data_IF_240162372642
#
_entry.id   IF_240162372642
#
_cell.length_a   1.000
_cell.length_b   1.000
_cell.length_c   1.000
_cell.angle_alpha   90.00
_cell.angle_beta   90.00
_cell.angle_gamma   90.00
#
_symmetry.space_group_name_H-M   'P 1'
#
loop_
_entity.id
_entity.type
_entity.pdbx_description
1 polymer ?
#
# COMPACT_ATOMS: atom_id res chain seq x y z
N UNK A 1 55.93 46.41 -12.92
CA UNK A 1 56.59 44.69 -11.95
C UNK A 1 55.97 44.75 -11.53
N UNK A 2 55.65 42.67 -11.39
CA UNK A 2 56.11 41.70 -10.62
C UNK A 2 55.00 41.92 -10.01
N UNK A 3 54.04 41.06 -9.56
CA UNK A 3 53.47 39.97 -10.13
C UNK A 3 53.38 39.29 -8.87
N UNK A 4 52.51 38.25 -8.53
CA UNK A 4 52.73 36.82 -8.19
C UNK A 4 51.25 36.27 -7.52
N UNK A 5 50.68 35.32 -8.59
CA UNK A 5 49.36 34.39 -8.47
C UNK A 5 49.94 33.74 -7.09
N UNK A 6 49.22 33.63 -6.27
CA UNK A 6 48.63 32.30 -5.74
C UNK A 6 47.53 31.35 -5.42
N UNK A 7 47.66 30.83 -6.16
CA UNK A 7 46.83 29.23 -6.56
C UNK A 7 47.01 29.07 -4.88
N UNK A 8 45.41 28.60 -4.36
CA UNK A 8 45.11 28.03 -3.54
C UNK A 8 44.57 26.59 -3.96
N UNK A 9 45.14 25.83 -3.90
CA UNK A 9 45.16 23.95 -4.35
C UNK A 9 43.79 24.14 -3.19
N UNK A 10 42.33 23.66 -3.27
CA UNK A 10 41.46 23.66 -1.66
C UNK A 10 40.81 21.84 -2.55
N UNK A 11 42.12 21.02 -1.71
CA UNK A 11 41.66 19.27 -1.70
C UNK A 11 40.13 19.07 -1.45
N UNK A 12 39.56 18.74 -1.83
CA UNK A 12 38.38 18.67 -1.46
C UNK A 12 38.38 16.79 -1.13
N UNK A 13 38.69 16.80 0.33
CA UNK A 13 38.39 15.57 1.06
C UNK A 13 36.90 15.85 1.27
N UNK A 14 36.27 14.40 -0.06
CA UNK A 14 35.17 14.21 0.19
C UNK A 14 34.73 12.98 1.08
N UNK A 15 34.56 13.10 1.80
CA UNK A 15 34.17 12.31 3.01
C UNK A 15 33.34 11.38 2.44
N UNK A 16 32.95 10.58 1.56
CA UNK A 16 31.78 9.45 1.33
C UNK A 16 31.63 8.46 2.58
N UNK A 17 30.67 9.08 3.28
CA UNK A 17 29.87 8.77 4.31
C UNK A 17 28.74 7.91 3.65
N UNK A 18 29.00 6.61 3.03
CA UNK A 18 28.43 5.09 3.00
C UNK A 18 28.01 4.74 4.31
N UNK A 19 26.44 5.93 4.48
CA UNK A 19 25.38 4.93 5.54
C UNK A 19 25.09 3.97 4.82
N UNK A 20 25.60 2.81 5.27
CA UNK A 20 24.83 1.40 5.36
C UNK A 20 23.38 1.85 5.83
N UNK A 21 22.55 2.67 4.66
CA UNK A 21 21.08 2.10 4.99
C UNK A 21 20.87 0.71 4.97
N UNK A 22 20.67 -0.11 6.00
CA UNK A 22 20.05 -1.48 6.39
C UNK A 22 18.69 -1.39 5.62
N UNK A 23 18.43 -1.20 4.31
CA UNK A 23 16.95 -1.76 3.80
C UNK A 23 16.36 -2.54 4.67
N UNK A 24 15.49 -2.39 5.65
CA UNK A 24 14.75 -2.81 6.42
C UNK A 24 13.50 -2.93 5.15
N UNK A 25 13.29 -4.23 4.38
CA UNK A 25 12.13 -4.53 3.00
C UNK A 25 10.93 -3.56 3.55
N UNK A 26 10.65 -2.59 2.52
CA UNK A 26 9.33 -1.25 3.04
C UNK A 26 8.84 -2.20 3.28
N UNK A 27 7.90 -2.00 4.50
CA UNK A 27 6.58 -2.69 4.74
C UNK A 27 6.01 -2.31 3.63
N UNK A 28 5.60 -3.50 2.90
CA UNK A 28 4.96 -3.15 1.28
C UNK A 28 3.24 -3.40 1.86
N UNK A 29 2.76 -2.22 2.12
CA UNK A 29 0.89 -2.07 1.90
C UNK A 29 0.91 -3.41 1.34
N UNK A 30 -0.13 -3.78 1.25
CA UNK A 30 -1.00 -5.43 0.62
C UNK A 30 -1.31 -4.57 -1.03
N UNK A 31 -0.35 -5.29 -1.63
CA UNK A 31 -0.20 -4.60 -3.26
C UNK A 31 -1.56 -5.03 -4.28
N UNK A 32 -2.78 -5.90 -3.60
CA UNK A 32 -3.67 -6.27 -4.29
C UNK A 32 -4.36 -4.96 -3.81
N UNK A 33 -4.27 -3.93 -2.72
CA UNK A 33 -5.40 -3.12 -2.02
C UNK A 33 -4.51 -1.99 -2.81
N UNK A 34 -3.23 -2.04 -2.81
CA UNK A 34 -2.74 -0.47 -3.00
C UNK A 34 -2.68 0.15 -4.50
N UNK A 35 -3.02 -0.70 -5.32
CA UNK A 35 -3.37 -0.37 -7.12
C UNK A 35 -4.22 0.82 -7.81
N UNK A 36 -4.99 0.70 -6.15
CA UNK A 36 -6.14 1.96 -6.57
C UNK A 36 -6.30 3.27 -5.33
N UNK A 37 -5.46 2.94 -4.81
CA UNK A 37 -5.75 4.64 -4.04
C UNK A 37 -4.37 5.42 -4.39
N UNK A 38 -4.02 5.49 -5.40
CA UNK A 38 -3.21 6.78 -6.02
C UNK A 38 -2.07 7.64 -5.00
N UNK A 39 -1.33 8.37 -5.51
CA UNK A 39 0.07 8.49 -4.16
C UNK A 39 -0.42 9.71 -3.61
N UNK A 40 -1.85 9.84 -3.34
CA UNK A 40 -2.56 10.51 -2.07
C UNK A 40 -2.35 10.41 -1.37
N UNK A 41 -1.83 11.04 -0.14
CA UNK A 41 -1.71 11.01 1.32
C UNK A 41 -3.14 10.48 2.52
N UNK A 42 -3.16 9.75 3.12
CA UNK A 42 -4.19 9.76 3.85
C UNK A 42 -4.42 10.90 4.50
N UNK A 43 -5.48 11.58 5.37
CA UNK A 43 -5.74 12.64 6.02
C UNK A 43 -4.94 12.31 7.71
N UNK A 44 -4.41 11.30 8.05
CA UNK A 44 -3.83 10.90 9.17
C UNK A 44 -2.14 10.94 8.38
N UNK A 45 -2.03 10.81 7.67
CA UNK A 45 -0.80 10.86 6.72
C UNK A 45 -0.13 12.51 6.93
N UNK A 46 -1.21 12.88 6.48
CA UNK A 46 -1.30 14.46 6.28
C UNK A 46 -1.00 15.04 7.71
N UNK A 47 -2.09 14.73 8.88
CA UNK A 47 -1.89 15.51 9.98
C UNK A 47 -0.55 14.83 10.87
N UNK A 48 0.25 14.02 10.40
CA UNK A 48 1.58 13.16 10.97
C UNK A 48 2.61 14.20 9.97
N UNK A 49 2.65 14.88 8.95
CA UNK A 49 3.45 15.64 8.86
C UNK A 49 3.03 16.79 9.03
N UNK A 50 2.17 17.70 9.66
CA UNK A 50 2.21 18.59 10.13
C UNK A 50 2.51 18.82 11.78
N UNK A 51 3.26 20.15 12.16
CA UNK A 51 3.47 19.94 13.77
C UNK A 51 2.63 20.34 14.98
N UNK A 52 1.60 20.98 14.04
CA UNK A 52 0.19 21.26 14.47
C UNK A 52 -0.97 21.18 13.49
N UNK A 53 -1.74 20.10 14.52
CA UNK A 53 -3.30 20.22 13.70
C UNK A 53 -4.07 20.61 14.48
N UNK A 54 -5.18 21.24 14.53
CA UNK A 54 -6.46 22.11 14.69
C UNK A 54 -7.55 21.90 14.53
N UNK A 55 -8.35 22.04 15.20
CA UNK A 55 -10.14 21.80 14.55
C UNK A 55 -10.66 23.38 14.64
N UNK A 56 -11.18 24.22 13.81
CA UNK A 56 -11.16 25.08 13.70
C UNK A 56 -12.74 25.69 13.21
N UNK A 57 -13.56 26.40 13.29
CA UNK A 57 -14.92 27.41 12.48
C UNK A 57 -14.76 28.48 11.38
N UNK A 58 -15.01 28.51 10.67
CA UNK A 58 -14.94 29.44 9.42
C UNK A 58 -15.63 30.60 9.84
N UNK A 59 -15.56 31.82 10.23
CA UNK A 59 -15.81 32.73 10.26
C UNK A 59 -16.36 33.61 9.26
N UNK A 60 -17.04 34.87 9.78
CA UNK A 60 -17.68 35.83 8.21
C UNK A 60 -16.69 36.03 7.16
N UNK A 61 -15.59 36.27 7.79
CA UNK A 61 -14.55 36.19 6.74
C UNK A 61 -14.04 34.86 5.98
N UNK A 62 -13.88 34.40 4.81
CA UNK A 62 -13.88 33.35 4.57
C UNK A 62 -12.49 32.71 4.45
N UNK A 63 -11.29 33.96 4.98
CA UNK A 63 -9.91 33.45 5.31
C UNK A 63 -10.03 33.33 6.68
N UNK A 64 -10.83 33.56 7.43
CA UNK A 64 -10.31 33.41 8.85
C UNK A 64 -11.15 32.14 9.73
N UNK A 65 -10.07 31.74 10.26
CA UNK A 65 -10.66 30.16 11.03
C UNK A 65 -10.72 30.29 12.41
N UNK A 66 -11.95 30.55 13.13
CA UNK A 66 -11.34 30.78 14.72
C UNK A 66 -11.43 29.16 15.08
N UNK A 67 -10.04 29.21 16.31
CA UNK A 67 -9.83 27.77 16.66
C UNK A 67 -10.91 27.60 17.88
N UNK A 68 -10.91 26.08 17.74
CA UNK A 68 -11.98 25.52 18.46
C UNK A 68 -11.40 24.81 19.56
N UNK A 69 -10.09 23.87 18.75
CA UNK A 69 -9.40 22.91 19.99
C UNK A 69 -8.14 22.54 18.86
N UNK A 70 -6.95 21.99 19.84
CA UNK A 70 -5.71 21.52 18.92
C UNK A 70 -5.69 20.25 19.30
N UNK A 71 -5.55 19.26 18.92
CA UNK A 71 -5.43 17.90 18.61
C UNK A 71 -3.52 17.27 18.30
N UNK A 72 -3.08 18.21 18.31
CA UNK A 72 -1.68 17.88 17.69
C UNK A 72 -1.07 19.38 17.89
N UNK A 73 0.48 19.15 18.39
CA UNK A 73 1.59 20.31 19.02
C UNK A 73 0.57 21.35 19.95
N UNK A 74 0.93 22.54 19.92
CA UNK A 74 0.79 23.37 20.72
C UNK A 74 0.21 24.44 19.83
N UNK A 75 -0.99 24.95 20.91
CA UNK A 75 -2.20 25.64 20.35
C UNK A 75 -1.83 27.41 20.13
N UNK A 76 -1.96 27.71 18.69
CA UNK A 76 -1.74 29.04 18.39
C UNK A 76 -1.91 30.63 19.44
N UNK A 77 -1.03 30.86 19.81
CA UNK A 77 -1.67 32.34 20.97
C UNK A 77 -2.70 33.15 20.17
N UNK A 78 -3.04 33.21 18.84
CA UNK A 78 -4.04 34.33 18.26
C UNK A 78 -5.23 33.97 18.16
N UNK A 79 -5.48 32.45 18.75
CA UNK A 79 -7.19 32.55 19.10
C UNK A 79 -7.64 32.19 17.17
N UNK A 80 -7.23 32.47 16.60
CA UNK A 80 -7.88 32.31 14.74
C UNK A 80 -6.45 32.28 13.89
N UNK A 81 -6.85 31.52 12.80
CA UNK A 81 -5.76 31.21 11.81
C UNK A 81 -6.31 31.94 10.30
N UNK A 82 -5.25 32.12 9.90
CA UNK A 82 -5.67 33.18 8.54
C UNK A 82 -5.25 32.09 7.14
N UNK A 83 -5.83 31.61 6.37
CA UNK A 83 -5.70 31.03 5.24
C UNK A 83 -5.31 31.73 3.94
N UNK A 84 -3.91 31.31 3.31
CA UNK A 84 -4.06 31.98 2.14
C UNK A 84 -5.15 31.75 1.11
N UNK A 85 -5.14 32.41 0.05
CA UNK A 85 -6.54 31.96 -0.59
C UNK A 85 -6.01 30.72 -1.94
N UNK A 86 -5.21 29.95 -1.91
CA UNK A 86 -4.83 29.21 -2.76
C UNK A 86 -4.92 27.92 -1.65
N UNK A 87 -5.02 28.24 -0.61
CA UNK A 87 -5.26 26.69 0.54
C UNK A 87 -6.45 26.77 0.90
N UNK A 88 -7.31 27.55 0.62
CA UNK A 88 -8.94 27.89 0.41
C UNK A 88 -10.00 26.37 0.15
N UNK A 89 -10.39 25.66 0.65
CA UNK A 89 -11.29 24.44 0.16
C UNK A 89 -11.58 25.11 -1.55
N UNK A 90 -11.77 24.27 -2.15
CA UNK A 90 -12.82 24.62 -3.54
C UNK A 90 -14.06 24.19 -2.91
N UNK A 91 -15.02 25.09 -2.91
CA UNK A 91 -16.45 25.16 -2.60
C UNK A 91 -16.66 25.97 -1.26
N UNK A 92 -18.22 25.59 -0.98
CA UNK A 92 -18.68 25.99 0.12
C UNK A 92 -18.68 24.94 1.23
N UNK A 93 -18.04 25.47 2.71
CA UNK A 93 -17.82 24.71 3.75
C UNK A 93 -19.39 24.94 4.30
N UNK A 94 -19.80 23.80 4.64
CA UNK A 94 -21.33 23.26 4.88
C UNK A 94 -21.35 24.07 6.35
N UNK A 95 -22.56 24.78 6.46
CA UNK A 95 -22.35 25.92 7.73
C UNK A 95 -22.36 25.77 9.27
N UNK A 96 -22.39 23.91 9.10
CA UNK A 96 -22.20 23.14 11.12
C UNK A 96 -21.07 22.09 10.59
N UNK A 97 -20.51 22.40 10.18
CA UNK A 97 -18.87 21.46 9.73
C UNK A 97 -17.63 22.56 10.16
N UNK A 98 -17.04 21.92 10.99
CA UNK A 98 -15.87 22.46 11.59
C UNK A 98 -14.38 21.81 10.36
N UNK A 99 -13.76 22.78 10.34
CA UNK A 99 -12.35 22.69 9.23
C UNK A 99 -11.33 22.40 10.06
N UNK A 100 -10.71 21.23 9.44
CA UNK A 100 -9.60 20.68 10.23
C UNK A 100 -8.24 21.16 9.43
N UNK A 101 -7.27 22.27 9.66
CA UNK A 101 -5.73 22.58 9.50
C UNK A 101 -4.89 22.10 10.14
N UNK A 102 -3.80 21.97 9.32
CA UNK A 102 -2.29 21.72 9.59
C UNK A 102 -1.23 22.45 9.28
N UNK A 103 -0.54 22.57 9.92
CA UNK A 103 0.57 23.70 9.91
C UNK A 103 2.19 22.94 10.08
N UNK A 104 2.76 23.16 9.00
CA UNK A 104 4.16 22.27 8.67
C UNK A 104 4.92 23.73 8.91
N UNK A 105 5.64 22.77 9.73
CA UNK A 105 7.01 24.45 10.51
C UNK A 105 8.01 24.68 8.80
N UNK A 106 7.76 23.22 7.44
CA UNK A 106 9.16 23.52 6.95
C UNK A 106 8.75 24.44 5.88
N UNK A 107 7.27 24.66 5.59
CA UNK A 107 6.78 25.54 4.69
C UNK A 107 6.04 26.57 5.33
N UNK A 108 6.36 26.76 6.73
CA UNK A 108 5.64 28.00 7.84
C UNK A 108 4.08 28.71 7.42
N UNK A 109 3.15 27.22 6.69
CA UNK A 109 2.13 27.81 6.19
C UNK A 109 0.59 26.99 6.81
N UNK A 110 -0.29 27.39 6.86
CA UNK A 110 -1.68 26.83 7.37
C UNK A 110 -2.16 25.99 5.90
N UNK A 111 -2.26 24.83 6.14
CA UNK A 111 -3.08 24.11 5.03
C UNK A 111 -4.18 23.52 5.72
N UNK A 112 -5.16 23.33 4.46
CA UNK A 112 -6.78 23.03 4.59
C UNK A 112 -6.90 21.45 4.54
N UNK A 113 -6.64 20.73 5.62
CA UNK A 113 -6.94 19.61 5.73
C UNK A 113 -8.20 18.58 5.29
N UNK A 114 -9.24 19.30 5.34
CA UNK A 114 -10.26 18.55 5.18
C UNK A 114 -11.90 19.24 6.28
N UNK A 115 -12.76 18.91 6.34
CA UNK A 115 -14.11 19.37 6.78
C UNK A 115 -14.53 18.18 7.58
N UNK A 116 -15.31 18.38 8.82
CA UNK A 116 -15.30 16.91 10.27
C UNK A 116 -16.61 17.68 10.50
N UNK A 117 -17.45 16.81 10.86
CA UNK A 117 -18.99 17.03 11.76
C UNK A 117 -18.36 17.25 12.97
N UNK A 118 -19.32 18.26 13.82
CA UNK A 118 -19.06 18.53 15.43
C UNK A 118 -19.69 17.12 15.52
N UNK A 119 -19.15 16.62 16.68
CA UNK A 119 -19.01 15.49 18.06
C UNK A 119 -18.12 14.33 17.74
N UNK A 120 -16.93 14.70 16.99
CA UNK A 120 -15.55 13.55 16.58
C UNK A 120 -14.51 13.82 16.94
N UNK A 121 -14.89 14.97 18.19
CA UNK A 121 -13.12 15.44 18.52
C UNK A 121 -12.21 14.23 18.90
N UNK A 122 -12.91 13.42 19.92
CA UNK A 122 -12.39 12.28 20.42
C UNK A 122 -11.43 11.34 19.43
N UNK A 123 -11.81 11.21 18.31
CA UNK A 123 -11.47 10.61 17.04
C UNK A 123 -10.37 11.54 16.74
N UNK A 124 -10.19 13.19 16.48
CA UNK A 124 -8.83 13.62 16.00
C UNK A 124 -8.46 13.67 17.07
N UNK A 125 -8.11 13.68 18.34
CA UNK A 125 -7.20 13.68 19.43
C UNK A 125 -7.06 11.92 19.29
N UNK A 126 -7.83 11.18 19.01
CA UNK A 126 -7.06 9.76 18.93
C UNK A 126 -5.63 9.87 17.65
N UNK A 127 -6.27 10.45 16.92
CA UNK A 127 -4.93 10.18 15.62
C UNK A 127 -3.80 11.50 15.49
N UNK A 128 -4.07 12.60 16.28
CA UNK A 128 -2.84 13.68 16.58
C UNK A 128 -1.66 13.24 16.91
N UNK A 129 -1.72 12.32 17.65
CA UNK A 129 -0.07 11.51 18.56
C UNK A 129 0.02 10.42 17.36
N UNK A 130 -0.49 9.64 16.51
CA UNK A 130 -0.10 9.24 16.01
C UNK A 130 1.44 8.97 15.04
N UNK A 131 2.02 8.00 15.01
CA UNK A 131 3.40 8.12 13.96
C UNK A 131 3.26 7.71 12.66
N UNK A 132 4.42 7.83 11.63
CA UNK A 132 4.64 8.37 10.70
C UNK A 132 4.74 6.59 10.42
N UNK A 133 4.00 6.43 8.86
CA UNK A 133 4.10 5.08 8.25
C UNK A 133 5.12 4.15 8.98
N UNK A 134 6.43 4.80 8.11
CA UNK A 134 8.06 4.32 8.09
C UNK A 134 8.71 3.78 9.88
N UNK A 135 7.67 4.21 10.68
CA UNK A 135 8.35 4.66 11.74
C UNK A 135 6.94 3.17 13.20
N UNK A 136 6.57 3.02 11.73
CA UNK A 136 5.13 2.15 13.14
C UNK A 136 6.19 0.78 13.57
N UNK A 137 6.45 -0.23 14.50
CA UNK A 137 6.45 -1.10 15.24
C UNK A 137 5.74 -2.10 14.68
N UNK A 138 5.75 -3.57 14.39
CA UNK A 138 4.48 -4.24 14.71
C UNK A 138 3.29 -4.29 15.29
N UNK A 139 3.41 -3.74 16.68
CA UNK A 139 2.81 -3.53 17.78
C UNK A 139 1.87 -2.18 17.77
N UNK A 140 2.59 -1.13 17.41
CA UNK A 140 1.80 0.14 16.63
C UNK A 140 0.74 -0.28 15.52
N UNK A 141 1.23 -1.02 14.61
CA UNK A 141 0.53 -1.38 13.13
C UNK A 141 -0.60 -2.06 13.46
N UNK A 142 -0.39 -3.09 14.70
CA UNK A 142 -2.09 -3.74 15.52
C UNK A 142 -2.96 -2.88 15.86
N UNK A 143 -2.32 -1.78 16.76
CA UNK A 143 -2.72 -1.33 17.70
C UNK A 143 -3.84 -0.16 16.46
N UNK A 144 -3.07 0.44 15.55
CA UNK A 144 -3.54 1.56 14.57
C UNK A 144 -4.62 0.83 13.48
N UNK A 145 -4.38 -0.63 13.24
CA UNK A 145 -5.33 -1.18 12.54
C UNK A 145 -6.67 -1.39 13.28
N UNK A 146 -6.77 -1.45 14.39
CA UNK A 146 -7.75 -1.67 15.25
C UNK A 146 -8.07 -0.84 15.82
N UNK A 147 -7.87 0.91 15.94
CA UNK A 147 -8.39 1.83 15.91
C UNK A 147 -9.29 1.65 14.49
N UNK A 148 -8.42 1.82 13.40
CA UNK A 148 -9.64 2.13 12.09
C UNK A 148 -10.31 0.86 11.87
N UNK A 149 -10.32 -0.43 12.15
CA UNK A 149 -11.39 -1.59 11.90
C UNK A 149 -12.67 -0.56 13.22
N UNK A 150 -12.36 -0.58 14.10
CA UNK A 150 -13.19 -0.06 15.00
C UNK A 150 -13.88 1.94 14.38
N UNK A 151 -13.44 2.02 13.61
CA UNK A 151 -14.21 3.17 13.18
C UNK A 151 -14.87 2.95 11.75
N UNK A 152 -14.96 1.81 11.79
CA UNK A 152 -15.71 0.95 9.92
C UNK A 152 -17.10 1.96 10.13
N UNK A 153 -17.98 1.59 10.75
CA UNK A 153 -19.29 2.28 11.01
C UNK A 153 -19.40 3.51 10.93
N UNK A 154 -18.34 4.23 11.08
CA UNK A 154 -18.64 6.05 11.55
C UNK A 154 -19.20 6.80 9.73
N UNK A 155 -20.35 7.24 10.11
CA UNK A 155 -20.96 7.48 8.82
C UNK A 155 -20.41 9.09 8.77
N UNK A 156 -19.27 9.73 8.99
CA UNK A 156 -18.34 10.70 8.30
C UNK A 156 -17.56 10.56 7.16
N UNK A 157 -17.63 11.44 6.38
CA UNK A 157 -17.11 11.22 5.30
C UNK A 157 -15.86 11.16 5.58
N UNK A 158 -14.94 12.15 6.34
CA UNK A 158 -13.59 12.47 6.17
C UNK A 158 -12.77 10.94 6.72
N UNK A 159 -13.88 10.51 8.07
CA UNK A 159 -13.03 9.51 8.47
C UNK A 159 -13.67 7.98 8.27
N UNK A 160 -14.50 8.13 7.11
CA UNK A 160 -14.81 7.06 6.44
C UNK A 160 -13.73 6.85 5.37
N UNK A 161 -13.14 7.90 4.31
CA UNK A 161 -12.41 7.57 3.65
C UNK A 161 -11.17 7.37 4.28
N UNK A 162 -10.28 7.95 5.04
CA UNK A 162 -9.12 7.82 5.88
C UNK A 162 -9.31 6.45 6.45
N UNK A 163 -10.26 6.16 7.19
CA UNK A 163 -10.20 4.64 7.41
C UNK A 163 -10.04 3.52 6.27
N UNK A 164 -10.48 3.74 5.02
CA UNK A 164 -10.15 2.86 4.31
C UNK A 164 -9.05 2.96 3.57
N UNK A 165 -8.54 4.52 3.45
CA UNK A 165 -7.05 5.02 2.81
C UNK A 165 -5.78 4.24 3.91
N UNK A 166 -6.24 3.75 5.23
CA UNK A 166 -5.29 3.60 6.50
C UNK A 166 -5.28 1.51 6.42
N UNK A 167 -6.49 1.32 6.19
CA UNK A 167 -6.22 -0.09 6.31
C UNK A 167 -5.77 -0.94 4.90
N UNK A 168 -6.23 0.22 3.80
CA UNK A 168 -5.54 -0.58 2.52
C UNK A 168 -3.95 -0.24 2.41
N UNK A 169 -3.29 0.41 3.59
CA UNK A 169 -1.75 0.70 3.36
C UNK A 169 -1.36 -0.10 4.55
N UNK A 170 -1.95 -0.92 5.10
CA UNK A 170 -1.96 -2.22 6.46
C UNK A 170 -1.11 -3.43 5.75
N UNK A 171 -0.17 -3.91 6.67
CA UNK A 171 0.50 -5.10 5.64
C UNK A 171 -0.57 -6.23 5.99
N UNK A 172 -0.46 -7.28 4.97
CA UNK A 172 -1.57 -8.20 5.13
C UNK A 172 -1.40 -9.13 6.19
N UNK A 173 0.15 -9.39 6.57
CA UNK A 173 0.25 -9.88 7.87
C UNK A 173 -0.49 -9.46 9.35
N UNK A 174 -0.09 -7.83 9.61
CA UNK A 174 -1.09 -7.25 10.15
C UNK A 174 -2.57 -7.26 10.18
N UNK A 175 -3.05 -7.10 8.83
CA UNK A 175 -4.16 -7.68 8.77
C UNK A 175 -4.67 -8.68 8.94
N UNK A 176 -4.19 -10.05 9.20
CA UNK A 176 -4.50 -11.41 9.46
C UNK A 176 -4.16 -11.30 11.31
N UNK A 177 -2.97 -11.13 11.88
CA UNK A 177 -3.03 -10.65 13.41
C UNK A 177 -4.32 -10.14 13.60
N UNK A 178 -5.30 -9.13 13.08
CA UNK A 178 -6.32 -8.66 13.29
C UNK A 178 -7.73 -9.42 13.26
N UNK A 179 -7.31 -10.64 12.90
CA UNK A 179 -8.59 -11.47 12.95
C UNK A 179 -9.25 -11.59 13.23
N UNK A 180 -9.30 -11.56 14.41
CA UNK A 180 -10.64 -11.32 15.45
C UNK A 180 -11.34 -10.09 15.98
N UNK A 181 -10.62 -9.22 14.99
CA UNK A 181 -10.87 -7.94 15.43
C UNK A 181 -11.65 -7.81 14.35
N UNK A 182 -12.82 -8.70 13.18
CA UNK A 182 -12.76 -8.29 12.02
C UNK A 182 -14.52 -8.87 12.33
N UNK A 183 -15.32 -7.67 12.07
CA UNK A 183 -16.96 -8.18 11.51
C UNK A 183 -17.26 -8.28 10.28
N UNK A 184 -17.49 -9.13 9.98
CA UNK A 184 -18.02 -9.73 8.45
C UNK A 184 -19.32 -8.89 8.05
N UNK A 185 -20.12 -8.64 9.09
CA UNK A 185 -21.26 -7.89 9.14
C UNK A 185 -21.21 -6.12 9.17
N UNK A 186 -20.49 -6.05 9.76
CA UNK A 186 -19.74 -4.45 9.84
C UNK A 186 -18.78 -4.28 8.13
N UNK A 187 -18.43 -5.10 7.95
CA UNK A 187 -17.26 -4.70 6.64
C UNK A 187 -18.55 -4.69 5.28
N UNK A 188 -19.13 -5.66 5.62
CA UNK A 188 -20.53 -5.11 4.62
C UNK A 188 -21.25 -4.61 4.38
N UNK A 189 -21.07 -3.82 5.30
CA UNK A 189 -22.08 -2.49 5.90
C UNK A 189 -21.21 -1.33 5.40
N UNK A 190 -20.18 -1.51 5.45
CA UNK A 190 -19.00 -0.39 5.31
C UNK A 190 -18.76 0.05 3.75
N UNK A 191 -19.70 -1.43 2.61
CA UNK A 191 -19.82 -0.93 1.23
C UNK A 191 -20.93 -0.24 0.77
N UNK A 192 -21.93 0.00 1.43
CA UNK A 192 -22.94 1.06 1.59
C UNK A 192 -22.15 2.65 1.74
N UNK A 193 -22.30 3.62 0.09
CA UNK A 193 -22.79 3.53 -0.81
C UNK A 193 -21.60 2.78 -1.90
N UNK A 194 -21.82 1.68 -2.92
CA UNK A 194 -20.96 1.07 -3.57
C UNK A 194 -20.47 1.96 -4.80
N UNK A 195 -19.77 2.88 -4.31
CA UNK A 195 -19.45 3.73 -5.21
C UNK A 195 -17.58 4.06 -5.54
N UNK A 196 -17.34 3.13 -4.90
CA UNK A 196 -15.56 3.06 -4.87
C UNK A 196 -15.30 1.24 -5.31
N UNK A 197 -14.60 1.12 -6.07
CA UNK A 197 -14.46 -0.26 -6.79
C UNK A 197 -13.16 -0.47 -5.29
N UNK A 198 -12.23 0.23 -5.31
CA UNK A 198 -11.47 -0.03 -4.32
C UNK A 198 -11.33 -0.06 -3.02
N UNK A 199 -12.87 -0.26 -2.56
CA UNK A 199 -13.22 -0.23 -0.94
C UNK A 199 -13.89 -2.32 -1.42
N UNK A 200 -14.32 -2.49 -2.85
CA UNK A 200 -14.58 -3.99 -2.41
C UNK A 200 -13.64 -4.98 -2.29
N UNK A 201 -12.30 -3.97 -3.14
CA UNK A 201 -10.94 -4.96 -2.96
C UNK A 201 -10.46 -4.99 -1.50
N UNK A 202 -10.22 -3.92 -0.64
CA UNK A 202 -10.39 -4.35 0.83
C UNK A 202 -11.05 -5.31 1.35
N UNK A 203 -12.60 -4.78 1.08
CA UNK A 203 -13.82 -5.92 1.93
C UNK A 203 -13.24 -6.98 1.45
N UNK A 204 -13.19 -7.75 0.46
CA UNK A 204 -12.94 -8.68 -0.05
C UNK A 204 -11.84 -9.66 0.41
N UNK A 205 -10.47 -8.74 0.53
CA UNK A 205 -9.58 -9.34 1.49
C UNK A 205 -9.81 -9.30 2.96
N UNK A 206 -10.79 -8.67 3.77
CA UNK A 206 -10.47 -8.55 4.92
C UNK A 206 -11.74 -9.39 5.64
N UNK A 207 -12.59 -9.70 4.62
CA UNK A 207 -13.60 -11.25 4.92
C UNK A 207 -13.02 -12.40 4.71
N UNK A 208 -11.94 -12.80 3.58
CA UNK A 208 -11.08 -13.72 4.12
C UNK A 208 -10.26 -13.73 4.52
N UNK A 209 -10.22 -13.16 5.27
CA UNK A 209 -9.43 -12.99 6.56
C UNK A 209 -10.31 -13.56 8.01
N UNK A 210 -11.36 -13.17 8.09
CA UNK A 210 -12.34 -13.16 9.16
C UNK A 210 -13.20 -14.39 9.03
N UNK A 211 -13.35 -14.76 7.66
CA UNK A 211 -14.07 -15.96 7.28
C UNK A 211 -15.38 -16.28 8.13
N UNK A 212 -16.00 -17.16 7.99
CA UNK A 212 -17.28 -17.66 8.53
C UNK A 212 -18.19 -17.68 7.62
N UNK A 213 -19.57 -17.87 7.63
CA UNK A 213 -21.04 -18.00 6.90
C UNK A 213 -20.88 -16.81 5.79
N UNK A 214 -20.93 -15.70 6.28
CA UNK A 214 -21.40 -14.42 5.82
C UNK A 214 -20.58 -14.05 4.65
N UNK A 215 -19.38 -13.96 5.26
CA UNK A 215 -18.26 -14.12 4.99
C UNK A 215 -18.24 -15.01 3.18
N UNK A 216 -17.53 -16.30 3.45
CA UNK A 216 -18.08 -17.06 2.58
C UNK A 216 -18.79 -16.69 1.51
N UNK A 217 -20.55 -16.55 1.97
CA UNK A 217 -21.26 -16.18 0.76
C UNK A 217 -21.23 -15.09 0.06
N UNK A 218 -20.97 -14.22 0.68
CA UNK A 218 -20.53 -12.89 -0.30
C UNK A 218 -19.34 -13.10 -1.00
N UNK A 219 -18.06 -13.80 -0.76
CA UNK A 219 -17.08 -14.18 -1.41
C UNK A 219 -17.38 -14.97 -2.89
N UNK A 220 -18.63 -15.71 -2.48
CA UNK A 220 -18.79 -16.58 -4.12
C UNK A 220 -19.94 -15.95 -4.57
N UNK A 221 -20.53 -14.99 -3.97
CA UNK A 221 -21.59 -13.78 -5.11
C UNK A 221 -20.59 -12.96 -5.65
N UNK A 222 -19.79 -12.11 -5.11
CA UNK A 222 -18.97 -11.39 -5.40
C UNK A 222 -17.45 -12.18 -6.66
N UNK A 223 -17.26 -13.05 -6.87
CA UNK A 223 -16.60 -14.22 -7.76
C UNK A 223 -17.48 -14.15 -9.16
N UNK A 224 -18.64 -14.61 -8.77
CA UNK A 224 -19.56 -14.88 -9.90
C UNK A 224 -19.67 -13.32 -10.62
N UNK A 225 -19.86 -12.06 -9.99
CA UNK A 225 -20.59 -10.82 -10.70
C UNK A 225 -19.01 -10.55 -10.92
N UNK A 226 -17.84 -10.68 -10.37
CA UNK A 226 -16.45 -10.52 -11.02
C UNK A 226 -15.90 -10.68 -11.67
N UNK A 227 -16.59 -12.64 -12.83
CA UNK A 227 -16.32 -13.26 -13.49
C UNK A 227 -16.68 -12.78 -14.75
N UNK A 228 -18.04 -11.67 -14.68
CA UNK A 228 -18.83 -10.29 -15.64
C UNK A 228 -17.80 -9.11 -15.94
N UNK A 229 -17.50 -8.94 -14.90
CA UNK A 229 -16.96 -7.37 -15.01
C UNK A 229 -15.81 -7.23 -15.31
N UNK A 230 -14.87 -8.37 -15.00
CA UNK A 230 -13.10 -8.68 -15.07
C UNK A 230 -12.36 -7.13 -14.78
N UNK A 231 -12.46 -7.00 -13.57
CA UNK A 231 -11.73 -5.72 -12.97
C UNK A 231 -10.76 -6.20 -12.22
N UNK A 232 -9.37 -5.92 -12.97
CA UNK A 232 -8.48 -6.56 -12.37
C UNK A 232 -8.03 -6.35 -10.46
N UNK A 233 -8.27 -5.67 -10.05
CA UNK A 233 -7.83 -5.31 -8.36
C UNK A 233 -8.82 -5.92 -7.63
N UNK A 234 -10.44 -6.33 -8.17
CA UNK A 234 -11.32 -7.04 -7.42
C UNK A 234 -11.04 -8.02 -7.47
N UNK A 235 -10.45 -8.73 -8.46
CA UNK A 235 -10.47 -9.79 -8.94
C UNK A 235 -9.02 -10.50 -7.85
N UNK A 236 -7.98 -10.05 -8.17
CA UNK A 236 -6.77 -9.84 -6.92
C UNK A 236 -7.02 -10.22 -6.03
N UNK A 237 -7.56 -9.68 -5.10
CA UNK A 237 -8.06 -9.66 -3.64
C UNK A 237 -8.74 -10.62 -3.49
N UNK A 238 -10.15 -10.72 -4.25
CA UNK A 238 -11.32 -12.12 -4.43
C UNK A 238 -10.51 -13.35 -4.34
N UNK A 239 -9.14 -13.24 -5.01
CA UNK A 239 -8.00 -14.74 -5.23
C UNK A 239 -7.42 -14.85 -4.09
N UNK A 240 -6.86 -13.83 -3.41
CA UNK A 240 -5.80 -13.97 -1.98
C UNK A 240 -6.70 -14.12 -1.06
N UNK A 241 -8.25 -13.93 -1.19
CA UNK A 241 -9.45 -14.46 0.27
C UNK A 241 -9.22 -16.08 -0.38
N UNK A 242 -9.86 -16.28 -1.74
CA UNK A 242 -9.99 -17.77 -1.68
C UNK A 242 -8.70 -18.46 -0.78
N UNK A 243 -7.41 -17.85 -1.57
CA UNK A 243 -6.38 -19.28 -0.68
C UNK A 243 -6.32 -18.89 0.58
N UNK A 244 -6.31 -17.53 1.23
CA UNK A 244 -6.61 -17.50 2.81
C UNK A 244 -7.86 -18.69 2.93
N UNK A 245 -8.81 -18.63 2.51
CA UNK A 245 -9.86 -19.46 3.27
C UNK A 245 -9.42 -21.02 2.89
N UNK A 246 -8.73 -21.44 1.61
CA UNK A 246 -8.94 -22.66 0.93
C UNK A 246 -7.26 -23.20 1.69
N UNK A 247 -6.32 -22.48 1.68
CA UNK A 247 -5.14 -22.91 2.14
C UNK A 247 -4.14 -23.78 0.83
N UNK A 248 -3.11 -23.96 0.79
CA UNK A 248 -2.28 -24.50 0.01
C UNK A 248 -2.79 -26.20 -0.48
N UNK A 249 -4.13 -26.82 -0.11
CA UNK A 249 -4.63 -27.41 -1.06
C UNK A 249 -5.26 -26.98 -2.20
N UNK A 250 -5.69 -25.86 -2.24
CA UNK A 250 -5.80 -25.24 -3.74
C UNK A 250 -4.72 -24.56 -4.33
N UNK A 251 -3.88 -24.75 -4.37
CA UNK A 251 -2.12 -24.56 -5.14
C UNK A 251 -2.98 -25.51 -6.64
N UNK A 252 -3.06 -26.51 -6.58
CA UNK A 252 -3.13 -27.20 -7.86
C UNK A 252 -4.48 -26.67 -8.84
N UNK A 253 -5.48 -26.52 -8.08
CA UNK A 253 -6.37 -25.84 -8.99
C UNK A 253 -6.64 -25.05 -9.83
N UNK A 254 -5.85 -24.19 -8.25
CA UNK A 254 -5.69 -22.30 -8.44
C UNK A 254 -4.77 -22.33 -9.76
N UNK A 255 -3.22 -23.12 -10.04
CA UNK A 255 -2.87 -23.08 -11.58
C UNK A 255 -4.03 -23.22 -12.49
N UNK A 256 -4.47 -24.46 -12.44
CA UNK A 256 -5.14 -24.67 -13.36
C UNK A 256 -6.08 -24.05 -14.20
N UNK A 257 -6.90 -23.56 -13.16
CA UNK A 257 -8.30 -22.59 -13.63
C UNK A 257 -8.07 -21.08 -13.33
N UNK A 258 -6.53 -20.27 -12.75
CA UNK A 258 -6.67 -19.44 -12.76
C UNK A 258 -5.02 -18.94 -13.53
N UNK A 259 -4.16 -19.58 -13.65
CA UNK A 259 -3.32 -19.09 -14.16
C UNK A 259 -3.13 -20.27 -15.90
N UNK A 260 -3.35 -21.50 -16.20
CA UNK A 260 -2.98 -22.07 -17.14
C UNK A 260 -3.97 -21.86 -18.24
N UNK A 261 -4.98 -21.89 -17.63
CA UNK A 261 -6.58 -22.20 -18.37
C UNK A 261 -6.29 -21.59 -19.92
N UNK A 262 -6.66 -21.54 -20.99
CA UNK A 262 -6.19 -21.27 -22.33
C UNK A 262 -7.60 -20.06 -22.33
N UNK A 263 -8.29 -20.00 -21.67
CA UNK A 263 -9.61 -18.76 -21.95
C UNK A 263 -9.06 -17.24 -20.79
N UNK A 264 -7.98 -17.54 -19.98
CA UNK A 264 -7.86 -16.23 -19.24
C UNK A 264 -7.02 -15.26 -20.16
N UNK A 265 -6.82 -14.23 -19.75
CA UNK A 265 -6.48 -13.01 -20.23
C UNK A 265 -4.96 -12.64 -19.23
N UNK A 266 -4.15 -12.60 -20.10
CA UNK A 266 -3.07 -11.91 -19.39
C UNK A 266 -3.34 -11.08 -18.00
N UNK A 267 -3.97 -10.00 -17.76
CA UNK A 267 -4.84 -9.51 -16.90
C UNK A 267 -4.90 -10.15 -15.50
N UNK A 268 -6.05 -11.23 -16.14
CA UNK A 268 -6.52 -12.07 -15.27
C UNK A 268 -5.32 -13.14 -14.59
N UNK A 269 -4.17 -13.10 -15.56
CA UNK A 269 -3.47 -14.25 -15.32
C UNK A 269 -2.38 -13.26 -13.95
N UNK A 270 -2.45 -12.37 -14.25
CA UNK A 270 -1.37 -11.42 -13.63
C UNK A 270 -1.95 -11.08 -12.32
N UNK A 271 -3.35 -10.69 -12.20
CA UNK A 271 -3.94 -10.74 -11.18
C UNK A 271 -3.95 -12.44 -9.73
N UNK A 272 -3.81 -13.55 -10.51
CA UNK A 272 -3.66 -14.67 -10.06
C UNK A 272 -2.39 -14.40 -8.99
N UNK A 273 -1.10 -14.41 -10.22
CA UNK A 273 -0.11 -13.95 -9.56
C UNK A 273 0.28 -13.04 -8.24
N UNK A 274 -0.14 -12.01 -8.41
CA UNK A 274 -0.52 -10.79 -7.75
C UNK A 274 -1.23 -11.71 -6.16
N UNK A 275 -2.44 -12.30 -6.17
CA UNK A 275 -2.78 -13.40 -5.07
C UNK A 275 -1.45 -14.08 -4.31
N UNK A 276 -1.00 -14.80 -5.57
CA UNK A 276 0.24 -16.08 -4.83
C UNK A 276 0.96 -14.96 -4.33
N UNK A 277 1.51 -13.91 -4.79
CA UNK A 277 2.80 -12.72 -4.22
C UNK A 277 2.10 -12.16 -2.86
N UNK A 278 1.18 -12.01 -2.45
CA UNK A 278 0.19 -11.82 -1.37
C UNK A 278 0.64 -12.66 -0.86
N UNK A 279 -0.12 -14.02 -0.68
CA UNK A 279 0.30 -15.38 0.53
C UNK A 279 1.76 -15.87 0.20
N UNK A 280 2.71 -15.32 -0.57
CA UNK A 280 4.22 -15.50 -0.25
C UNK A 280 5.11 -14.70 0.65
N UNK A 281 4.22 -13.75 0.77
CA UNK A 281 4.69 -12.91 1.66
C UNK A 281 4.82 -13.49 3.45
N UNK A 282 5.52 -12.86 4.42
CA UNK A 282 6.09 -13.40 5.87
C UNK A 282 4.70 -13.04 6.14
N UNK A 283 4.04 -14.64 6.89
CA UNK A 283 2.60 -15.01 7.50
C UNK A 283 1.67 -14.87 7.05
N UNK A 284 1.91 -15.45 5.21
CA UNK A 284 0.79 -15.77 4.69
C UNK A 284 0.16 -16.81 5.23
N UNK A 285 -1.35 -16.79 4.92
CA UNK A 285 -2.06 -18.59 4.56
C UNK A 285 -1.06 -19.43 4.30
N UNK A 286 -0.45 -19.59 2.96
CA UNK A 286 0.02 -20.80 2.36
C UNK A 286 1.80 -20.36 3.23
N UNK A 287 2.46 -21.39 3.19
CA UNK A 287 4.17 -21.36 3.51
C UNK A 287 4.65 -20.89 2.00
N UNK A 288 5.48 -20.25 2.21
CA UNK A 288 5.91 -19.26 0.87
C UNK A 288 6.72 -20.79 0.18
N UNK A 289 7.22 -21.53 0.42
CA UNK A 289 7.95 -22.68 0.22
C UNK A 289 7.07 -23.60 -1.00
N UNK A 290 5.85 -23.78 -0.81
CA UNK A 290 4.37 -23.97 -1.56
C UNK A 290 3.78 -22.98 -2.75
N UNK A 291 3.97 -21.79 -2.60
CA UNK A 291 4.07 -20.65 -3.45
C UNK A 291 5.40 -20.77 -4.13
N UNK A 292 6.51 -20.91 -3.95
CA UNK A 292 8.03 -21.38 -4.62
C UNK A 292 7.51 -21.92 -5.89
N UNK A 293 7.25 -23.29 -4.92
CA UNK A 293 7.12 -24.50 -6.00
C UNK A 293 6.08 -24.38 -7.01
N UNK A 294 5.09 -23.75 -6.50
CA UNK A 294 4.16 -23.55 -7.60
C UNK A 294 4.53 -22.68 -8.77
N UNK A 295 5.83 -21.58 -8.29
CA UNK A 295 5.96 -20.44 -9.36
C UNK A 295 7.34 -21.28 -10.34
N UNK A 296 7.91 -22.24 -9.79
CA UNK A 296 8.28 -22.91 -11.23
C UNK A 296 7.51 -23.87 -11.96
N UNK A 297 6.37 -24.31 -11.70
CA UNK A 297 5.36 -24.63 -12.62
C UNK A 297 5.00 -23.72 -13.74
N UNK A 298 4.49 -22.30 -12.60
CA UNK A 298 4.23 -21.19 -13.74
C UNK A 298 5.18 -20.78 -14.54
N UNK A 299 6.72 -20.76 -14.25
CA UNK A 299 7.64 -20.59 -15.09
C UNK A 299 7.63 -21.58 -16.52
N UNK A 300 7.26 -23.02 -16.10
CA UNK A 300 7.83 -23.59 -17.21
C UNK A 300 6.54 -23.63 -18.21
N UNK A 301 5.11 -23.43 -18.15
CA UNK A 301 3.75 -23.26 -18.26
C UNK A 301 3.61 -22.33 -19.08
N UNK A 302 3.91 -21.56 -18.32
CA UNK A 302 3.70 -19.68 -18.64
C UNK A 302 4.68 -18.93 -18.61
N UNK A 303 5.90 -19.11 -19.73
CA UNK A 303 7.01 -18.09 -19.25
C UNK A 303 7.31 -16.70 -19.45
N UNK A 304 5.75 -16.40 -20.47
CA UNK A 304 5.37 -14.83 -20.46
C UNK A 304 5.21 -13.93 -19.15
N UNK A 305 4.50 -14.65 -17.89
CA UNK A 305 4.55 -13.90 -16.55
C UNK A 305 6.05 -14.42 -15.70
N UNK A 306 7.07 -14.51 -16.37
CA UNK A 306 8.07 -14.22 -15.56
C UNK A 306 8.88 -13.82 -15.00
N UNK A 307 8.27 -12.29 -15.60
CA UNK A 307 9.13 -10.70 -15.29
C UNK A 307 8.06 -10.56 -13.20
N UNK A 308 6.89 -11.24 -13.46
CA UNK A 308 6.14 -10.92 -12.06
C UNK A 308 6.50 -11.74 -10.58
N UNK A 309 6.80 -13.09 -11.19
CA UNK A 309 7.75 -14.06 -10.41
C UNK A 309 9.28 -13.64 -10.17
N UNK A 310 9.93 -13.27 -11.21
CA UNK A 310 11.51 -12.68 -11.10
C UNK A 310 10.78 -11.23 -9.67
N UNK A 311 10.07 -10.58 -9.75
CA UNK A 311 10.01 -9.49 -8.93
C UNK A 311 9.68 -9.88 -7.69
N UNK A 312 8.80 -11.17 -7.08
CA UNK A 312 8.54 -11.49 -5.82
C UNK A 312 9.78 -12.45 -5.68
N UNK A 313 10.66 -13.13 -6.31
CA UNK A 313 11.60 -13.75 -6.48
C UNK A 313 13.06 -12.98 -5.83
N UNK A 314 13.20 -11.63 -6.24
CA UNK A 314 14.15 -10.20 -5.60
C UNK A 314 13.75 -9.93 -3.97
N UNK A 315 12.23 -10.08 -4.06
CA UNK A 315 11.61 -9.11 -2.93
C UNK A 315 11.72 -10.37 -1.76
N UNK A 316 11.42 -11.93 -2.07
CA UNK A 316 12.19 -12.65 -1.37
C UNK A 316 13.52 -13.19 -0.98
N UNK A 317 14.54 -12.46 -1.89
CA UNK A 317 15.34 -13.06 -1.96
C UNK A 317 15.49 -14.64 -2.16
N UNK A 318 14.47 -15.14 -3.17
CA UNK A 318 14.29 -16.76 -3.38
C UNK A 318 15.75 -16.95 -4.35
N UNK A 319 16.69 -17.85 -4.25
CA UNK A 319 17.73 -18.63 -4.99
C UNK A 319 16.75 -19.87 -5.52
N UNK A 320 16.46 -20.09 -5.26
CA UNK A 320 15.62 -21.63 -5.55
C UNK A 320 15.02 -21.11 -7.65
N UNK A 321 14.68 -19.93 -7.75
CA UNK A 321 14.31 -19.68 -8.81
C UNK A 321 15.37 -18.70 -9.57
N UNK A 322 16.14 -18.39 -9.26
CA UNK A 322 17.13 -17.86 -10.25
C UNK A 322 17.38 -19.21 -11.39
N UNK A 323 17.80 -20.37 -11.36
CA UNK A 323 17.78 -21.22 -12.76
C UNK A 323 16.91 -21.46 -13.73
N UNK A 324 15.44 -20.94 -13.01
CA UNK A 324 14.49 -21.26 -14.48
C UNK A 324 14.06 -20.07 -14.89
N UNK A 325 14.28 -18.82 -13.84
CA UNK A 325 14.25 -17.84 -14.71
C UNK A 325 15.28 -17.53 -15.83
N UNK A 326 16.73 -17.15 -15.56
CA UNK A 326 18.04 -17.77 -16.42
C UNK A 326 17.58 -18.52 -17.81
N UNK A 327 17.11 -19.77 -17.56
CA UNK A 327 16.55 -20.70 -18.72
C UNK A 327 15.68 -20.17 -19.34
N UNK A 328 14.58 -18.98 -19.11
CA UNK A 328 13.90 -18.39 -19.53
C UNK A 328 14.24 -16.64 -20.40
N UNK A 329 15.21 -16.49 -19.97
CA UNK A 329 16.38 -15.37 -20.61
C UNK A 329 16.73 -15.62 -21.29
N UNK A 330 17.54 -16.70 -21.33
CA UNK A 330 18.09 -17.57 -22.73
C UNK A 330 17.96 -18.07 -23.88
N UNK A 331 16.07 -18.57 -23.44
CA UNK A 331 15.55 -18.68 -24.81
C UNK A 331 14.91 -17.73 -25.05
N UNK A 332 14.80 -16.65 -24.74
CA UNK A 332 14.51 -15.02 -25.35
C UNK A 332 12.95 -15.22 -25.55
N UNK A 333 11.85 -16.05 -24.96
CA UNK A 333 10.76 -15.78 -25.31
C UNK A 333 9.58 -15.30 -24.37
N UNK A 334 10.40 -14.47 -23.71
CA UNK A 334 9.79 -12.95 -22.92
C UNK A 334 9.87 -11.79 -23.88
N UNK A 335 9.27 -10.65 -23.45
CA UNK A 335 9.26 -9.57 -24.64
C UNK A 335 10.51 -8.51 -23.90
N UNK A 336 11.28 -7.52 -24.50
CA UNK A 336 12.01 -7.02 -23.82
C UNK A 336 12.12 -6.61 -22.65
N UNK A 337 10.97 -5.72 -22.38
CA UNK A 337 10.62 -5.55 -21.42
C UNK A 337 10.75 -6.20 -19.88
N UNK A 338 10.12 -7.04 -20.17
CA UNK A 338 9.76 -8.24 -19.55
C UNK A 338 11.61 -8.85 -19.04
N UNK A 339 12.10 -9.13 -19.99
CA UNK A 339 13.39 -9.44 -19.91
C UNK A 339 14.49 -8.17 -18.96
N UNK A 340 14.50 -7.20 -19.37
CA UNK A 340 14.93 -6.23 -18.42
C UNK A 340 14.62 -5.86 -17.38
N UNK A 341 13.53 -6.56 -16.67
CA UNK A 341 13.02 -6.75 -15.06
C UNK A 341 13.47 -7.74 -15.04
N UNK A 342 13.45 -9.08 -15.35
CA UNK A 342 14.26 -10.27 -15.05
C UNK A 342 15.14 -10.14 -14.57
N UNK A 343 16.19 -9.56 -15.75
CA UNK A 343 17.22 -8.96 -15.48
C UNK A 343 18.18 -8.24 -13.92
N UNK A 344 16.96 -7.49 -14.15
CA UNK A 344 17.72 -6.27 -12.55
C UNK A 344 16.92 -7.02 -11.52
N UNK A 345 16.00 -8.15 -11.33
CA UNK A 345 15.79 -9.08 -10.76
C UNK A 345 16.89 -10.23 -9.57
N UNK A 346 17.20 -10.68 -10.77
CA UNK A 346 18.32 -11.34 -11.17
C UNK A 346 19.60 -10.92 -10.12
N UNK A 347 20.07 -9.57 -11.15
CA UNK A 347 21.24 -9.14 -10.43
C UNK A 347 20.46 -8.64 -8.54
N UNK A 348 19.61 -8.36 -8.76
CA UNK A 348 19.33 -8.31 -7.25
C UNK A 348 19.52 -9.43 -5.78
N UNK A 349 19.21 -10.46 -6.71
CA UNK A 349 18.66 -11.68 -6.02
C UNK A 349 20.71 -12.31 -5.27
N UNK A 350 21.43 -12.62 -6.84
CA UNK A 350 22.88 -13.02 -7.07
C UNK A 350 23.91 -11.98 -6.26
N UNK A 351 23.44 -10.71 -6.94
CA UNK A 351 24.31 -9.69 -6.93
C UNK A 351 25.33 -9.27 -7.94
N UNK A 352 25.73 -8.02 -8.29
CA UNK A 352 25.88 -7.76 -9.84
C UNK A 352 27.30 -8.39 -10.40
N UNK A 353 28.14 -8.94 -9.52
CA UNK A 353 29.36 -8.93 -9.92
C UNK A 353 29.38 -10.77 -10.37
N UNK A 354 28.66 -11.20 -9.18
CA UNK A 354 28.28 -12.95 -10.14
C UNK A 354 27.23 -12.77 -10.97
N UNK A 355 26.27 -12.23 -11.61
CA UNK A 355 25.74 -12.01 -12.53
C UNK A 355 25.69 -11.43 -14.07
N UNK A 356 27.31 -10.82 -13.92
CA UNK A 356 28.34 -10.52 -14.94
C UNK A 356 28.95 -11.89 -15.57
N UNK A 357 29.55 -12.39 -13.97
CA UNK A 357 30.50 -13.30 -14.83
C UNK A 357 29.82 -14.52 -15.57
N UNK A 358 28.43 -14.66 -15.01
CA UNK A 358 27.75 -16.21 -15.96
C UNK A 358 27.30 -15.25 -16.61
N UNK A 359 27.19 -14.01 -17.70
CA UNK A 359 26.92 -13.71 -19.22
C UNK A 359 28.21 -14.41 -19.81
N UNK A 360 27.69 -15.09 -21.32
CA UNK A 360 28.36 -15.67 -21.83
C UNK A 360 28.72 -14.30 -22.81
N UNK A 361 30.37 -14.42 -22.26
CA UNK A 361 30.74 -13.19 -23.89
C UNK A 361 30.72 -13.31 -25.30
N UNK A 362 29.38 -13.96 -25.78
CA UNK A 362 29.04 -13.86 -27.13
C UNK A 362 28.01 -12.98 -26.74
N UNK A 363 27.55 -12.74 -26.03
CA UNK A 363 25.96 -11.52 -25.73
C UNK A 363 26.34 -10.14 -26.02
N UNK A 364 28.04 -9.75 -26.14
CA UNK A 364 28.23 -8.39 -26.79
C UNK A 364 28.65 -8.39 -28.04
#
# INVERSE_FOLDING_TARGET
MRGWSRLFLLANIGVVLIANWEILPPVTACPACVGTTGPQLSFVQQVVNCDVALCARQTPDRRRFAIQFCFKGQLPQDGEIVLPAAELPQGRIPKESEVVLGHESLSQQWKFLGTISPGHREWLLAIGPMKRTADLSESDWIERSRFFLGSLDRDEPLIRETVFRELSRTPYAIMRACRQDLDAGLLLRSLKPDRFPERRALVALLLGISGGPVADQWLAEARVEESRRREGTTRAALLVARLEREGAVALPDFLREEIVAASLREGERRSALLALSVQGTADGAIPRQDVVALYERVLEERPELADQVATDAAAWNEKSLVPPLRRILNAGVVSEGARESIGRSLESIVGREEYRTDRDPRDE
#
